data_IF_348684410998
#
_entry.id   IF_348684410998
#
_cell.length_a   1.000
_cell.length_b   1.000
_cell.length_c   1.000
_cell.angle_alpha   90.00
_cell.angle_beta   90.00
_cell.angle_gamma   90.00
#
_symmetry.space_group_name_H-M   'P 1'
#
loop_
_entity.id
_entity.type
_entity.pdbx_description
1 polymer ?
#
# COMPACT_ATOMS: atom_id res chain seq x y z
N UNK A 1 -12.61 6.86 5.39
CA UNK A 1 -12.01 5.64 4.16
C UNK A 1 -11.12 4.27 4.43
N UNK A 2 -10.56 3.75 3.24
CA UNK A 2 -9.97 2.57 3.58
C UNK A 2 -8.72 3.36 3.22
N UNK A 3 -7.71 2.16 4.45
CA UNK A 3 -6.30 2.34 4.12
C UNK A 3 -5.65 1.11 3.89
N UNK A 4 -3.90 0.83 3.52
CA UNK A 4 -2.96 0.07 3.43
C UNK A 4 -1.76 0.66 4.05
N UNK A 5 -1.59 -0.65 5.37
CA UNK A 5 -0.44 0.05 5.39
C UNK A 5 0.62 -0.88 4.30
N UNK A 6 1.74 -0.19 4.43
CA UNK A 6 2.93 -0.93 3.82
C UNK A 6 4.19 -0.17 4.78
N UNK A 7 5.61 -0.88 4.27
CA UNK A 7 6.33 -1.27 5.27
C UNK A 7 7.59 -0.08 4.40
N UNK A 8 8.28 0.43 5.22
CA UNK A 8 9.11 1.62 4.64
C UNK A 8 10.10 0.79 3.84
N UNK A 9 10.87 1.30 2.80
CA UNK A 9 10.32 2.17 2.00
C UNK A 9 9.66 2.83 0.51
N UNK A 10 8.56 1.50 0.95
CA UNK A 10 7.64 1.27 -0.10
C UNK A 10 6.37 2.26 -0.01
N UNK A 11 6.17 3.01 0.57
CA UNK A 11 4.78 3.81 0.75
C UNK A 11 5.18 4.75 0.32
N UNK A 12 6.74 5.37 0.42
CA UNK A 12 7.47 6.47 -0.25
C UNK A 12 7.82 6.51 -1.76
N UNK A 13 8.05 5.48 -1.28
CA UNK A 13 8.35 4.68 -3.23
C UNK A 13 7.22 5.25 -4.25
N UNK A 14 5.97 4.81 -3.50
CA UNK A 14 4.59 4.76 -4.36
C UNK A 14 4.70 6.34 -4.60
N UNK A 15 4.68 6.96 -3.20
CA UNK A 15 4.06 8.57 -3.27
C UNK A 15 5.41 9.28 -3.88
N UNK A 16 6.34 8.96 -4.65
CA UNK A 16 7.32 9.22 -5.41
C UNK A 16 7.12 8.66 -6.90
N UNK A 17 5.95 7.93 -7.21
CA UNK A 17 5.55 7.44 -8.49
C UNK A 17 6.64 6.30 -8.86
N UNK A 18 7.50 6.30 -8.24
CA UNK A 18 8.66 5.26 -8.55
C UNK A 18 7.84 3.55 -8.36
N UNK A 19 7.06 3.03 -7.47
CA UNK A 19 6.67 2.14 -7.13
C UNK A 19 5.13 2.35 -7.94
N UNK A 20 4.87 1.22 -8.74
CA UNK A 20 3.54 1.43 -9.28
C UNK A 20 2.52 0.06 -9.18
N UNK A 21 3.45 -1.13 -8.89
CA UNK A 21 2.52 -1.99 -8.15
C UNK A 21 3.03 -2.27 -6.63
N UNK A 22 2.08 -3.12 -6.21
CA UNK A 22 1.87 -3.12 -5.03
C UNK A 22 1.84 -4.87 -4.73
N UNK A 23 2.77 -5.62 -3.93
CA UNK A 23 2.32 -7.28 -4.40
C UNK A 23 1.95 -7.77 -3.09
N UNK A 24 1.44 -8.39 -3.19
CA UNK A 24 0.35 -8.99 -2.09
C UNK A 24 -0.10 -10.82 -2.23
N UNK A 25 0.06 -11.63 -1.41
CA UNK A 25 -0.23 -12.76 -1.04
C UNK A 25 -1.85 -13.00 -0.91
N UNK A 26 -2.47 -11.73 -0.81
CA UNK A 26 -3.97 -11.72 -1.25
C UNK A 26 -4.68 -10.53 -2.27
N UNK A 27 -5.58 -10.64 -2.25
CA UNK A 27 -6.54 -10.14 -3.13
C UNK A 27 -7.94 -9.36 -2.52
N UNK A 28 -8.35 -8.02 -2.55
CA UNK A 28 -9.16 -7.36 -1.87
C UNK A 28 -10.68 -7.54 -2.35
N UNK A 29 -11.42 -7.92 -1.65
CA UNK A 29 -12.77 -8.17 -1.97
C UNK A 29 -13.21 -7.66 -3.26
N UNK A 30 -13.08 -6.24 -3.20
CA UNK A 30 -13.76 -5.61 -4.71
C UNK A 30 -12.94 -5.08 -5.56
N UNK A 31 -12.95 -4.62 -6.54
CA UNK A 31 -12.31 -3.58 -7.51
C UNK A 31 -13.34 -2.68 -8.09
N UNK A 32 -12.97 -1.66 -8.17
CA UNK A 32 -12.15 -0.68 -8.20
C UNK A 32 -11.92 -0.46 -6.66
N UNK A 33 -10.74 -0.29 -6.25
CA UNK A 33 -10.92 0.63 -4.34
C UNK A 33 -9.90 2.20 -4.71
N UNK A 34 -10.91 3.05 -4.72
CA UNK A 34 -10.91 4.49 -4.71
C UNK A 34 -10.43 5.30 -3.41
N UNK A 35 -9.31 6.06 -3.83
CA UNK A 35 -8.97 6.90 -2.51
C UNK A 35 -8.64 5.94 -1.17
N UNK A 36 -7.87 5.04 -2.07
CA UNK A 36 -6.68 3.87 -0.71
C UNK A 36 -5.75 5.13 -0.19
N UNK A 37 -5.80 4.84 1.37
CA UNK A 37 -4.77 5.70 2.18
C UNK A 37 -3.49 5.26 2.23
N UNK A 38 -3.05 5.29 1.87
CA UNK A 38 -1.13 4.47 1.91
C UNK A 38 -0.44 4.74 3.29
N UNK A 39 -0.31 4.32 4.36
CA UNK A 39 0.09 4.28 5.66
C UNK A 39 1.71 3.43 5.54
N UNK A 40 2.52 4.60 5.53
CA UNK A 40 3.97 3.71 5.83
C UNK A 40 4.11 3.35 7.38
N UNK A 41 4.99 2.45 7.48
CA UNK A 41 5.62 2.49 8.62
C UNK A 41 6.86 1.45 8.67
N UNK A 42 7.63 1.12 10.00
CA UNK A 42 8.87 0.13 9.57
C UNK A 42 8.81 -1.06 10.11
N UNK A 43 7.51 -1.68 10.62
CA UNK A 43 7.34 -3.17 10.93
C UNK A 43 6.27 -3.80 9.72
N UNK A 44 6.80 -4.89 9.74
CA UNK A 44 5.66 -5.82 8.74
C UNK A 44 4.67 -6.39 9.80
N UNK A 45 3.25 -6.00 9.85
CA UNK A 45 1.93 -6.36 10.43
C UNK A 45 1.78 -8.12 10.08
N UNK A 46 1.78 -8.69 11.29
CA UNK A 46 1.41 -10.13 11.42
C UNK A 46 -0.07 -10.25 12.30
N UNK A 47 -0.57 -11.34 12.36
CA UNK A 47 -1.60 -11.83 13.20
C UNK A 47 -1.13 -11.64 15.12
N UNK A 48 -0.07 -12.26 15.13
CA UNK A 48 0.34 -11.36 16.33
C UNK A 48 0.86 -10.39 16.89
N UNK A 49 1.12 -9.10 15.85
CA UNK A 49 1.50 -8.08 15.73
C UNK A 49 0.52 -7.22 14.81
N UNK A 50 -0.65 -7.23 14.71
CA UNK A 50 -1.79 -6.43 13.81
C UNK A 50 -1.72 -5.17 13.67
N UNK A 51 -0.68 -4.67 14.60
CA UNK A 51 -0.94 -2.97 14.74
C UNK A 51 0.19 -2.14 15.30
N UNK A 52 0.53 -1.10 14.51
CA UNK A 52 1.65 -0.16 14.88
C UNK A 52 0.78 1.03 15.56
N UNK A 53 1.57 2.05 15.84
CA UNK A 53 1.19 3.20 16.13
C UNK A 53 1.10 4.61 15.62
N UNK A 54 2.57 4.10 14.75
CA UNK A 54 3.57 5.38 14.12
C UNK A 54 3.79 5.70 12.87
N UNK A 55 2.59 4.84 12.19
CA UNK A 55 1.98 4.96 10.90
C UNK A 55 2.08 6.33 10.25
N UNK A 56 2.93 6.73 8.96
CA UNK A 56 2.99 8.13 8.59
C UNK A 56 2.17 8.05 7.23
N UNK A 57 1.10 8.43 6.79
CA UNK A 57 0.51 9.15 5.96
C UNK A 57 1.54 9.57 4.78
N UNK A 58 1.97 9.02 3.37
CA UNK A 58 1.99 9.42 2.38
C UNK A 58 1.76 9.44 1.24
N UNK A 59 0.51 9.06 0.94
CA UNK A 59 -0.44 9.17 -0.30
C UNK A 59 -1.78 8.38 0.14
N UNK A 60 -2.70 9.40 -1.26
CA UNK A 60 -4.02 8.61 -1.83
C UNK A 60 -3.38 7.52 -2.77
N UNK A 61 -4.37 6.51 -3.35
CA UNK A 61 -4.24 6.07 -4.66
C UNK A 61 -5.17 5.20 -4.78
N UNK A 62 -5.72 5.05 -6.54
CA UNK A 62 -6.76 3.91 -6.75
C UNK A 62 -6.17 2.59 -7.14
N UNK A 63 -6.47 1.46 -6.85
CA UNK A 63 -6.34 0.14 -7.09
C UNK A 63 -7.42 -0.02 -8.35
N UNK A 64 -6.94 -0.10 -9.52
CA UNK A 64 -7.89 -0.23 -10.47
C UNK A 64 -8.26 -1.45 -10.89
N UNK A 65 -7.06 -2.80 -11.05
CA UNK A 65 -6.81 -4.22 -11.70
C UNK A 65 -5.81 -4.94 -10.85
N UNK A 66 -6.12 -6.23 -10.55
CA UNK A 66 -4.97 -6.85 -10.21
C UNK A 66 -4.72 -8.02 -10.95
N UNK A 67 -3.85 -8.43 -10.48
CA UNK A 67 -3.25 -9.80 -11.77
C UNK A 67 -2.42 -10.93 -11.42
N UNK A 68 -2.17 -12.02 -11.37
CA UNK A 68 -0.96 -12.61 -11.12
C UNK A 68 0.43 -11.77 -11.75
N UNK A 69 1.19 -11.52 -10.51
CA UNK A 69 2.34 -11.10 -10.56
C UNK A 69 3.35 -11.93 -11.69
N UNK A 70 4.26 -10.96 -12.35
CA UNK A 70 4.67 -11.34 -13.52
C UNK A 70 6.31 -11.11 -12.96
N UNK A 71 7.21 -12.10 -13.35
CA UNK A 71 8.68 -11.77 -13.49
C UNK A 71 9.34 -10.53 -13.60
N UNK A 72 8.75 -10.20 -14.80
CA UNK A 72 8.87 -8.44 -15.11
C UNK A 72 8.18 -7.02 -15.12
N UNK A 73 7.90 -7.65 -13.71
CA UNK A 73 7.47 -6.05 -13.11
C UNK A 73 8.18 -6.32 -11.39
N UNK A 74 9.03 -7.12 -11.73
CA UNK A 74 9.84 -7.19 -10.22
C UNK A 74 10.02 -5.07 -10.04
N UNK A 75 10.75 -4.48 -11.13
CA UNK A 75 10.91 -3.31 -11.11
C UNK A 75 10.00 -2.16 -10.56
N UNK A 76 8.91 -2.50 -11.46
CA UNK A 76 7.74 -1.64 -11.00
C UNK A 76 7.26 -2.11 -9.69
N UNK A 77 7.35 -3.14 -9.18
CA UNK A 77 7.33 -3.59 -7.77
C UNK A 77 7.97 -2.75 -7.05
N UNK A 78 9.01 -2.55 -7.39
CA UNK A 78 10.28 -1.97 -6.36
C UNK A 78 10.84 -3.29 -5.76
N UNK A 79 10.58 -4.55 -6.03
CA UNK A 79 10.99 -5.91 -5.29
C UNK A 79 12.74 -6.01 -5.46
N UNK A 80 13.26 -7.17 -5.25
CA UNK A 80 14.51 -7.32 -4.84
C UNK A 80 14.33 -8.64 -6.11
N UNK A 81 13.15 -9.60 -5.99
CA UNK A 81 12.79 -10.62 -6.89
C UNK A 81 11.33 -10.98 -7.13
N UNK A 82 11.25 -11.97 -7.87
CA UNK A 82 10.05 -12.48 -8.03
C UNK A 82 9.19 -13.47 -7.10
N UNK A 83 8.52 -13.78 -7.15
CA UNK A 83 8.12 -15.02 -6.48
C UNK A 83 6.72 -15.37 -6.74
N UNK A 84 6.37 -16.60 -7.17
CA UNK A 84 5.11 -17.35 -7.62
C UNK A 84 4.29 -17.74 -6.55
N UNK A 85 2.62 -17.21 -6.92
CA UNK A 85 1.28 -17.20 -6.12
C UNK A 85 0.95 -15.88 -5.14
N UNK A 86 1.78 -14.78 -5.62
CA UNK A 86 1.73 -13.29 -5.39
C UNK A 86 0.82 -13.01 -6.54
N UNK A 87 0.22 -11.58 -6.06
CA UNK A 87 -0.75 -10.58 -7.23
C UNK A 87 -0.09 -9.62 -6.73
N UNK A 88 0.02 -8.82 -8.02
CA UNK A 88 0.29 -7.38 -8.20
C UNK A 88 -0.95 -6.60 -8.60
N UNK A 89 -1.02 -5.30 -7.38
CA UNK A 89 -2.22 -4.41 -7.66
C UNK A 89 -1.56 -3.33 -8.52
N UNK A 90 -2.02 -2.74 -9.28
CA UNK A 90 -2.14 -1.69 -10.33
C UNK A 90 -2.23 -0.81 -9.49
N UNK A 91 -1.19 0.36 -9.01
CA UNK A 91 -1.58 1.56 -8.32
C UNK A 91 -2.30 2.45 -9.27
N UNK A 92 -2.50 3.61 -9.21
CA UNK A 92 -3.14 4.56 -10.13
C UNK A 92 -3.37 6.05 -9.40
N UNK A 93 -3.68 6.39 -10.40
CA UNK A 93 -3.80 8.24 -9.64
C UNK A 93 -3.08 8.39 -8.06
N UNK A 94 -2.11 8.29 -8.29
CA UNK A 94 -1.21 8.47 -7.14
C UNK A 94 -1.17 10.21 -6.17
N UNK A 95 -1.41 10.46 -5.05
CA UNK A 95 -1.81 11.90 -4.55
C UNK A 95 -0.60 12.16 -3.61
N UNK A 96 0.35 12.33 -3.47
CA UNK A 96 1.03 12.02 -2.38
C UNK A 96 0.69 13.33 -1.77
N UNK A 97 0.87 12.79 -0.28
CA UNK A 97 0.34 13.46 0.94
C UNK A 97 1.54 14.31 1.51
N UNK A 98 1.55 15.46 1.82
CA UNK A 98 2.86 16.43 2.50
C UNK A 98 2.73 16.30 3.88
N UNK A 99 1.84 15.95 4.71
CA UNK A 99 1.66 15.53 5.68
C UNK A 99 2.25 15.30 6.89
N UNK A 100 2.37 15.22 8.25
CA UNK A 100 3.27 14.88 9.59
C UNK A 100 2.23 14.14 10.09
N UNK A 101 1.17 13.81 9.59
CA UNK A 101 0.08 13.34 10.38
C UNK A 101 0.49 11.66 10.61
N UNK A 102 -0.11 11.29 11.85
CA UNK A 102 0.60 10.37 12.19
C UNK A 102 -0.36 9.46 12.51
N UNK A 103 -0.95 8.16 11.85
CA UNK A 103 -1.90 7.36 12.45
C UNK A 103 -1.74 5.55 12.89
N UNK A 104 -2.46 5.14 13.37
CA UNK A 104 -2.20 3.98 13.16
C UNK A 104 -2.29 2.47 11.80
N UNK A 105 -1.24 1.89 11.74
CA UNK A 105 -1.17 0.98 10.65
C UNK A 105 -1.70 -0.04 11.14
N UNK A 106 -2.13 -0.76 10.31
CA UNK A 106 -3.05 -1.79 10.76
C UNK A 106 -3.17 -3.22 9.66
N UNK A 107 -2.87 -4.12 9.66
CA UNK A 107 -2.95 -5.34 8.90
C UNK A 107 -4.38 -5.41 7.67
N UNK A 108 -4.36 -5.72 6.58
CA UNK A 108 -4.77 -5.80 5.74
C UNK A 108 -5.38 -4.74 5.00
N UNK A 109 -6.10 -3.99 4.77
CA UNK A 109 -7.35 -2.84 4.35
C UNK A 109 -8.11 -3.14 5.21
N UNK A 110 -7.97 -1.60 5.90
CA UNK A 110 -8.88 -1.24 7.55
C UNK A 110 -9.38 0.54 7.34
N UNK A 111 -10.49 0.49 7.76
CA UNK A 111 -11.09 1.46 7.81
C UNK A 111 -10.49 2.45 8.97
N UNK A 112 -10.50 3.73 8.65
CA UNK A 112 -10.17 4.78 9.35
C UNK A 112 -10.52 5.98 9.11
N UNK A 113 -10.28 6.96 9.89
CA UNK A 113 -11.06 8.15 9.81
C UNK A 113 -9.87 9.28 9.77
N UNK A 114 -9.36 9.98 8.33
CA UNK A 114 -8.30 10.56 7.67
C UNK A 114 -9.43 11.83 7.35
N UNK A 115 -9.07 13.63 7.56
CA UNK A 115 -9.50 13.90 6.24
C UNK A 115 -8.28 15.20 6.11
N UNK A 116 -7.94 15.08 5.07
CA UNK A 116 -6.89 15.88 4.73
C UNK A 116 -7.47 17.64 5.01
N UNK A 117 -6.19 17.98 5.54
CA UNK A 117 -6.76 19.54 5.60
C UNK A 117 -6.17 20.40 4.87
#
# INVERSE_FOLDING_TARGET
MLALSIVSPHGSNIAAGKKTLEVRSWRPESLPIRDLLIVENSNFLSAHNPVVLDGRVVAIVDVEEIHEWQPSEVKEACSSCWEPGYWAWCLSNVRPVTGSEVVPAKRKIYEIDFVQG
#
